data_IF_300876144957
#
_entry.id   IF_300876144957
#
_cell.length_a   1.000
_cell.length_b   1.000
_cell.length_c   1.000
_cell.angle_alpha   90.00
_cell.angle_beta   90.00
_cell.angle_gamma   90.00
#
_symmetry.space_group_name_H-M   'P 1'
#
loop_
_entity.id
_entity.type
_entity.pdbx_description
1 polymer ?
#
# COMPACT_ATOMS: atom_id res chain seq x y z
N UNK A 1 4.50 -2.41 23.85
CA UNK A 1 3.78 -1.66 24.79
C UNK A 1 1.81 -2.96 24.44
N UNK A 2 1.42 -2.78 25.90
CA UNK A 2 0.33 -3.72 25.73
C UNK A 2 -1.09 -3.01 24.85
N UNK A 3 -1.55 -3.63 24.28
CA UNK A 3 -2.82 -3.72 23.61
C UNK A 3 -4.20 -4.17 24.55
N UNK A 4 -3.91 -5.55 25.28
CA UNK A 4 -4.75 -5.58 25.74
C UNK A 4 -4.12 -6.83 27.31
N UNK A 5 -4.99 -7.84 27.76
CA UNK A 5 -4.13 -8.46 28.82
C UNK A 5 -3.02 -9.69 28.33
N UNK A 6 -3.66 -9.86 26.74
CA UNK A 6 -3.07 -11.18 25.99
C UNK A 6 -1.99 -10.52 25.23
N UNK A 7 -2.59 -9.20 24.16
CA UNK A 7 -1.44 -8.85 23.04
C UNK A 7 -0.61 -7.25 23.59
N UNK A 8 0.45 -8.06 23.21
CA UNK A 8 1.57 -6.83 23.23
C UNK A 8 1.84 -6.58 21.88
N UNK A 9 2.73 -4.97 21.24
CA UNK A 9 2.58 -4.72 20.60
C UNK A 9 4.54 -4.99 20.40
N UNK A 10 5.05 -5.39 19.71
CA UNK A 10 6.94 -5.47 20.07
C UNK A 10 7.26 -5.13 18.43
N UNK A 11 6.71 -4.40 17.31
CA UNK A 11 7.26 -4.55 16.27
C UNK A 11 8.27 -2.63 16.69
N UNK A 12 8.67 -2.20 15.49
CA UNK A 12 9.36 -1.04 15.29
C UNK A 12 9.13 0.00 14.28
N UNK A 13 9.76 0.97 14.37
CA UNK A 13 9.06 2.48 13.43
C UNK A 13 10.93 2.92 13.04
N UNK A 14 10.83 2.37 11.47
CA UNK A 14 11.66 3.11 10.73
C UNK A 14 11.85 4.30 9.97
N UNK A 15 12.68 5.31 10.32
CA UNK A 15 12.62 6.18 10.08
C UNK A 15 14.12 6.90 9.30
N UNK A 16 14.87 6.00 8.97
CA UNK A 16 15.95 5.73 8.27
C UNK A 16 16.49 5.30 7.00
N UNK A 17 15.27 4.39 6.49
CA UNK A 17 15.05 3.90 4.99
C UNK A 17 14.17 5.13 4.54
N UNK A 18 14.93 5.22 3.15
CA UNK A 18 14.26 6.42 2.30
C UNK A 18 13.51 5.74 1.31
N UNK A 19 13.73 4.49 0.63
CA UNK A 19 12.69 4.07 -0.32
C UNK A 19 12.14 2.31 0.37
N UNK A 20 10.98 2.23 0.45
CA UNK A 20 10.31 1.43 0.69
C UNK A 20 10.31 0.29 -0.30
N UNK A 21 10.44 -1.16 -0.34
CA UNK A 21 11.38 -2.28 -1.66
C UNK A 21 12.39 -1.56 -2.60
N UNK A 22 12.89 -0.89 -1.96
CA UNK A 22 14.03 0.13 -3.08
C UNK A 22 13.38 1.07 -3.97
N UNK A 23 12.35 1.56 -3.70
CA UNK A 23 11.17 1.75 -4.92
C UNK A 23 10.18 3.35 -4.39
N UNK A 24 9.54 3.00 -3.04
CA UNK A 24 8.57 3.46 -2.93
C UNK A 24 9.33 4.58 -1.46
N UNK A 25 9.78 6.53 -1.97
CA UNK A 25 9.92 6.91 -0.84
C UNK A 25 8.83 7.14 0.39
N UNK A 26 9.74 7.34 1.23
CA UNK A 26 9.14 7.39 2.29
C UNK A 26 9.61 8.30 3.56
N UNK A 27 8.88 9.65 2.97
CA UNK A 27 9.12 10.72 3.90
C UNK A 27 8.63 10.82 4.56
N UNK A 28 7.83 10.05 5.58
CA UNK A 28 7.30 9.70 7.00
C UNK A 28 7.74 8.87 7.69
N UNK A 29 8.76 7.78 6.93
CA UNK A 29 8.65 6.52 7.66
C UNK A 29 7.73 5.86 7.69
N UNK A 30 8.05 4.18 8.02
CA UNK A 30 7.01 3.08 8.01
C UNK A 30 7.58 1.95 9.16
N UNK A 31 6.37 1.79 10.01
CA UNK A 31 6.40 0.71 10.61
C UNK A 31 6.38 -0.49 10.21
N UNK A 32 7.40 -1.56 11.14
CA UNK A 32 7.38 -2.99 10.83
C UNK A 32 6.68 -3.28 12.21
N UNK A 33 5.62 -3.75 11.84
CA UNK A 33 4.46 -4.33 13.26
C UNK A 33 4.52 -5.74 13.46
N UNK A 34 4.84 -6.31 14.77
CA UNK A 34 4.64 -7.51 15.14
C UNK A 34 4.01 -7.39 16.62
N UNK A 35 3.50 -9.03 16.64
CA UNK A 35 2.54 -8.90 17.94
C UNK A 35 2.97 -10.43 18.74
N UNK A 36 3.41 -9.67 20.01
CA UNK A 36 2.92 -11.58 21.01
C UNK A 36 1.23 -11.39 21.53
N UNK A 37 0.79 -12.52 21.16
CA UNK A 37 -0.12 -13.35 21.91
C UNK A 37 0.66 -14.12 22.84
N UNK A 38 0.12 -13.34 24.14
CA UNK A 38 0.80 -14.30 25.76
C UNK A 38 -0.42 -14.64 26.60
N UNK A 39 -0.14 -16.15 26.23
CA UNK A 39 -1.21 -17.12 27.29
C UNK A 39 -0.48 -18.05 27.85
N UNK A 40 -0.96 -19.29 28.26
CA UNK A 40 -0.14 -20.46 28.56
C UNK A 40 1.21 -20.67 27.75
N UNK A 41 0.60 -20.82 26.30
CA UNK A 41 2.14 -20.90 25.33
C UNK A 41 1.75 -19.31 25.08
N UNK A 42 3.13 -18.94 24.12
CA UNK A 42 3.34 -17.78 23.34
C UNK A 42 3.34 -17.53 21.98
N UNK A 43 3.02 -16.80 21.11
CA UNK A 43 2.61 -16.84 19.78
C UNK A 43 3.47 -15.82 19.36
N UNK A 44 4.10 -15.91 18.83
CA UNK A 44 4.98 -14.23 17.97
C UNK A 44 4.13 -14.32 16.58
N UNK A 45 4.05 -13.28 16.18
CA UNK A 45 2.95 -12.91 14.82
C UNK A 45 3.66 -12.01 14.27
N UNK A 46 4.47 -12.87 12.69
CA UNK A 46 5.42 -12.23 12.12
C UNK A 46 6.69 -11.53 12.62
N UNK A 47 8.05 -10.61 12.01
CA UNK A 47 9.35 -10.23 12.76
C UNK A 47 9.05 -8.78 12.27
N UNK A 48 10.41 -8.11 12.11
CA UNK A 48 10.41 -7.25 11.49
C UNK A 48 11.60 -7.16 10.47
N UNK A 49 11.92 -5.74 9.95
CA UNK A 49 13.21 -5.81 8.79
C UNK A 49 14.71 -6.46 9.52
N UNK A 50 15.42 -6.60 8.38
CA UNK A 50 16.27 -7.13 9.56
C UNK A 50 17.42 -6.12 9.76
N UNK A 51 17.15 -4.96 9.33
CA UNK A 51 17.90 -3.74 10.29
C UNK A 51 17.70 -3.40 11.70
N UNK A 52 16.56 -3.78 11.65
CA UNK A 52 16.20 -3.30 13.48
C UNK A 52 15.75 -4.70 13.62
N UNK A 53 16.77 -5.89 14.00
CA UNK A 53 16.75 -6.81 14.97
C UNK A 53 17.25 -6.91 16.04
N UNK A 54 18.08 -6.06 16.46
CA UNK A 54 18.45 -5.66 18.04
C UNK A 54 17.18 -5.20 18.68
N UNK A 55 16.94 -4.05 17.95
CA UNK A 55 15.26 -3.41 18.70
C UNK A 55 14.65 -4.84 18.88
N UNK A 56 14.37 -4.94 17.85
CA UNK A 56 12.89 -6.30 17.79
C UNK A 56 13.19 -7.34 19.15
N UNK A 57 14.48 -7.75 19.26
CA UNK A 57 14.56 -9.09 20.16
C UNK A 57 14.51 -8.67 21.01
N UNK A 58 15.10 -7.10 21.84
CA UNK A 58 14.62 -6.38 22.97
C UNK A 58 13.22 -6.02 23.46
N UNK A 59 12.70 -5.59 22.53
CA UNK A 59 11.40 -5.48 22.30
C UNK A 59 10.54 -6.82 23.04
N UNK A 60 10.71 -8.04 22.35
CA UNK A 60 10.46 -9.04 22.62
C UNK A 60 10.51 -9.46 23.96
N UNK A 61 11.65 -9.37 24.25
CA UNK A 61 12.76 -9.92 25.84
C UNK A 61 11.71 -8.94 26.83
N UNK A 62 11.67 -7.18 26.54
CA UNK A 62 11.00 -6.52 27.71
C UNK A 62 9.42 -6.99 28.10
N UNK A 63 8.52 -7.66 27.15
CA UNK A 63 7.38 -8.08 27.27
C UNK A 63 7.21 -9.29 27.55
N UNK A 64 8.26 -10.77 27.17
CA UNK A 64 8.34 -11.83 27.83
C UNK A 64 8.65 -12.21 28.90
N UNK A 65 10.05 -11.71 29.31
CA UNK A 65 11.27 -11.86 30.09
C UNK A 65 11.66 -13.23 30.01
N UNK A 66 12.05 -14.00 30.77
CA UNK A 66 12.32 -15.57 30.74
C UNK A 66 11.57 -16.27 29.83
N UNK A 67 10.07 -16.31 30.00
CA UNK A 67 9.71 -16.99 29.22
C UNK A 67 10.25 -17.15 27.52
N UNK A 68 9.78 -18.31 26.77
CA UNK A 68 10.01 -18.60 25.25
C UNK A 68 8.94 -18.54 24.56
N UNK A 69 9.06 -18.01 23.31
CA UNK A 69 8.25 -18.34 22.50
C UNK A 69 8.14 -19.35 21.66
N UNK A 70 6.69 -20.09 21.91
CA UNK A 70 6.21 -21.52 21.66
C UNK A 70 6.03 -21.53 19.91
N UNK A 71 5.58 -20.24 19.81
CA UNK A 71 4.80 -20.27 17.90
C UNK A 71 5.70 -19.11 17.28
N UNK A 72 5.61 -18.94 16.42
CA UNK A 72 6.10 -18.15 15.04
C UNK A 72 4.94 -18.02 14.13
N UNK A 73 4.22 -17.37 14.05
CA UNK A 73 3.10 -17.19 13.22
C UNK A 73 3.94 -16.58 12.24
N UNK A 74 3.56 -16.97 10.66
CA UNK A 74 3.76 -16.34 10.02
C UNK A 74 2.77 -16.41 8.84
N UNK A 75 2.40 -15.21 8.58
CA UNK A 75 1.18 -14.77 8.16
C UNK A 75 1.43 -14.20 6.70
N UNK A 76 2.72 -13.22 6.07
CA UNK A 76 2.62 -13.43 4.53
C UNK A 76 4.69 -13.27 4.77
N UNK A 77 5.11 -13.78 3.53
CA UNK A 77 6.66 -13.81 3.63
C UNK A 77 7.65 -12.68 2.85
N UNK A 78 7.27 -11.65 2.90
CA UNK A 78 7.91 -10.74 2.66
C UNK A 78 8.98 -10.14 3.84
N UNK A 79 10.22 -9.85 2.97
CA UNK A 79 11.17 -9.89 3.80
C UNK A 79 10.91 -8.95 5.03
N UNK A 80 10.94 -7.70 4.84
CA UNK A 80 10.63 -6.62 5.39
C UNK A 80 9.73 -7.20 6.79
N UNK A 81 8.98 -7.74 7.11
CA UNK A 81 8.56 -8.88 8.51
C UNK A 81 8.67 -10.32 8.27
N UNK A 82 9.09 -10.65 7.67
CA UNK A 82 9.55 -11.84 7.69
C UNK A 82 11.44 -12.54 7.81
N UNK A 83 12.32 -11.68 7.42
CA UNK A 83 13.92 -11.62 7.45
C UNK A 83 14.03 -12.29 8.88
N UNK A 84 13.28 -12.11 9.76
CA UNK A 84 14.48 -12.63 11.51
C UNK A 84 13.54 -13.88 12.05
N UNK A 85 13.07 -14.64 11.42
CA UNK A 85 12.72 -16.24 11.76
C UNK A 85 13.84 -16.56 11.87
N UNK A 86 15.41 -16.82 11.13
CA UNK A 86 16.06 -17.33 11.84
C UNK A 86 16.69 -17.16 12.93
N UNK A 87 16.88 -15.93 13.20
CA UNK A 87 16.76 -15.05 14.24
C UNK A 87 16.46 -15.83 15.75
N UNK A 88 15.34 -15.09 15.41
CA UNK A 88 13.86 -16.58 16.73
C UNK A 88 14.03 -17.61 16.43
N UNK A 89 14.64 -18.55 15.40
CA UNK A 89 14.76 -19.87 16.09
C UNK A 89 16.04 -20.12 16.36
N UNK A 90 16.98 -19.18 16.31
CA UNK A 90 18.46 -19.45 16.71
C UNK A 90 18.01 -18.65 18.60
N UNK A 91 17.25 -17.52 18.91
CA UNK A 91 16.74 -17.62 20.13
C UNK A 91 16.09 -18.61 21.19
N UNK A 92 15.32 -19.10 20.08
CA UNK A 92 14.14 -19.84 20.80
C UNK A 92 14.41 -21.44 19.89
N UNK A 93 15.59 -22.31 20.10
CA UNK A 93 15.04 -23.03 19.61
C UNK A 93 13.61 -24.46 19.46
N UNK A 94 13.40 -24.02 20.34
CA UNK A 94 12.20 -25.25 20.25
C UNK A 94 10.91 -23.97 19.67
N UNK A 95 10.97 -23.15 19.00
CA UNK A 95 10.16 -22.29 18.47
C UNK A 95 9.31 -22.92 17.34
N UNK A 96 8.26 -23.41 16.96
CA UNK A 96 7.65 -24.06 16.37
C UNK A 96 6.75 -23.21 15.20
N UNK A 97 7.90 -23.08 13.82
CA UNK A 97 7.11 -21.99 12.96
C UNK A 97 5.42 -22.70 12.24
N UNK A 98 4.56 -21.54 12.29
CA UNK A 98 3.00 -21.94 11.92
C UNK A 98 2.94 -20.95 10.40
N UNK A 99 2.35 -21.67 9.87
CA UNK A 99 1.98 -20.85 8.43
C UNK A 99 1.21 -22.27 7.48
N UNK A 100 1.08 -21.66 6.28
CA UNK A 100 0.51 -22.47 5.59
C UNK A 100 1.56 -23.10 4.25
N UNK A 101 1.09 -23.90 3.70
CA UNK A 101 2.16 -25.43 2.83
C UNK A 101 2.45 -24.37 1.71
N UNK A 102 2.05 -23.42 1.17
CA UNK A 102 2.66 -22.25 0.13
C UNK A 102 3.89 -21.62 0.60
N UNK A 103 3.70 -21.42 1.61
CA UNK A 103 5.32 -20.09 2.53
C UNK A 103 6.48 -21.23 2.95
N UNK A 104 6.26 -22.76 3.04
CA UNK A 104 6.91 -23.58 3.77
C UNK A 104 8.69 -23.48 2.37
N UNK A 105 8.41 -23.77 1.04
CA UNK A 105 9.54 -23.57 0.51
C UNK A 105 10.11 -22.48 0.13
N UNK A 106 9.10 -20.83 0.99
CA UNK A 106 9.72 -19.57 0.61
C UNK A 106 10.32 -19.32 1.87
N UNK A 107 10.36 -20.12 3.20
CA UNK A 107 10.93 -20.08 4.62
C UNK A 107 12.21 -21.11 4.34
N UNK A 108 12.50 -22.07 3.39
CA UNK A 108 13.29 -22.79 3.26
C UNK A 108 14.34 -21.87 2.57
N UNK A 109 13.86 -21.02 1.36
CA UNK A 109 14.60 -20.56 0.38
C UNK A 109 15.12 -18.75 0.66
N UNK A 110 14.29 -18.34 1.43
CA UNK A 110 14.88 -16.97 2.32
C UNK A 110 15.83 -17.09 3.16
N UNK A 111 15.52 -18.26 4.60
CA UNK A 111 16.06 -18.52 5.55
C UNK A 111 16.57 -19.67 5.81
N UNK A 112 16.72 -20.89 5.22
CA UNK A 112 16.90 -21.74 5.06
C UNK A 112 16.74 -22.77 5.78
N UNK A 113 15.31 -22.47 7.18
CA UNK A 113 14.82 -23.38 8.18
C UNK A 113 14.01 -24.71 6.88
N UNK A 114 14.10 -25.68 7.46
CA UNK A 114 13.35 -27.15 7.15
C UNK A 114 12.91 -27.95 8.08
N UNK A 115 12.75 -27.38 9.59
CA UNK A 115 12.65 -28.46 10.51
C UNK A 115 11.71 -27.26 11.47
N UNK A 116 10.60 -28.17 12.40
CA UNK A 116 9.78 -27.43 13.33
C UNK A 116 8.75 -26.21 12.78
N UNK A 117 8.12 -26.90 11.21
CA UNK A 117 6.96 -26.27 10.69
C UNK A 117 5.69 -27.06 10.62
N UNK A 118 5.11 -26.65 11.50
CA UNK A 118 3.69 -27.02 11.66
C UNK A 118 2.76 -26.29 10.08
N UNK A 119 2.46 -26.76 9.23
CA UNK A 119 1.72 -26.56 8.31
C UNK A 119 0.05 -26.67 8.88
N UNK A 120 -0.79 -25.24 8.32
CA UNK A 120 -1.55 -24.98 8.71
C UNK A 120 -2.64 -24.87 7.45
N UNK A 121 -4.36 -25.53 7.45
CA UNK A 121 -5.30 -24.94 6.56
C UNK A 121 -6.32 -23.86 6.52
N UNK A 122 -6.69 -23.38 5.69
CA UNK A 122 -8.35 -22.89 6.15
C UNK A 122 -9.15 -22.98 7.36
N UNK A 123 -9.27 -22.26 8.23
CA UNK A 123 -10.04 -22.37 9.38
C UNK A 123 -10.10 -23.14 10.69
N UNK A 124 -8.51 -24.07 10.19
CA UNK A 124 -7.77 -24.61 11.61
C UNK A 124 -7.70 -23.52 12.65
N UNK A 125 -7.32 -23.98 14.22
CA UNK A 125 -6.95 -23.11 14.86
C UNK A 125 -5.86 -23.88 15.38
N UNK A 126 -5.08 -22.74 16.23
CA UNK A 126 -4.06 -23.50 16.77
C UNK A 126 -4.20 -22.76 18.77
N UNK A 127 -4.20 -23.54 19.49
CA UNK A 127 -4.47 -23.65 20.60
C UNK A 127 -3.24 -23.03 21.97
N UNK A 128 -3.49 -21.90 22.50
CA UNK A 128 -2.68 -21.25 23.44
C UNK A 128 -2.93 -21.34 24.71
N UNK A 129 -3.94 -21.92 25.16
CA UNK A 129 -4.73 -21.86 26.45
C UNK A 129 -5.85 -21.57 26.38
N UNK A 130 -6.18 -20.19 27.22
CA UNK A 130 -7.33 -19.30 27.25
C UNK A 130 -7.85 -18.88 25.94
N UNK A 131 -6.85 -18.47 24.93
CA UNK A 131 -7.14 -18.54 23.38
C UNK A 131 -6.68 -18.94 22.59
N UNK A 132 -7.57 -18.71 21.40
CA UNK A 132 -6.92 -19.76 20.38
C UNK A 132 -6.53 -18.89 18.95
N UNK A 133 -6.02 -19.03 17.88
CA UNK A 133 -5.28 -18.18 16.41
C UNK A 133 -6.21 -19.29 15.83
N UNK A 134 -7.10 -18.98 14.76
CA UNK A 134 -8.12 -19.22 13.92
C UNK A 134 -7.26 -18.42 12.84
N UNK A 135 -6.97 -19.29 11.41
CA UNK A 135 -6.09 -19.45 10.38
C UNK A 135 -6.93 -18.81 9.17
N UNK A 136 -7.27 -18.00 8.09
CA UNK A 136 -7.46 -17.86 6.97
C UNK A 136 -6.88 -17.15 5.77
N UNK A 137 -6.73 -17.88 4.67
CA UNK A 137 -5.99 -18.06 3.52
C UNK A 137 -6.68 -16.61 2.77
N UNK A 138 -5.64 -15.89 2.49
CA UNK A 138 -6.17 -14.53 1.88
C UNK A 138 -4.69 -14.78 0.74
N UNK A 139 -4.82 -15.70 -0.58
CA UNK A 139 -4.03 -15.42 -1.08
C UNK A 139 -4.03 -14.70 -2.23
N UNK A 140 -2.89 -13.20 -2.54
CA UNK A 140 -2.77 -12.47 -3.30
C UNK A 140 -3.31 -11.30 -2.79
N UNK A 141 -3.33 -11.43 -1.33
CA UNK A 141 -3.47 -9.90 -0.71
C UNK A 141 -1.49 -9.99 0.15
N UNK A 142 -0.73 -9.27 -0.19
CA UNK A 142 -0.89 -9.52 -2.18
C UNK A 142 0.25 -10.39 -2.43
N UNK A 143 0.71 -11.53 -1.93
CA UNK A 143 1.40 -12.52 -2.33
C UNK A 143 0.65 -14.03 -2.39
N UNK A 144 0.74 -15.09 -3.00
CA UNK A 144 0.15 -16.59 -3.09
C UNK A 144 -0.33 -17.12 -2.44
N UNK A 145 0.70 -16.75 -0.65
CA UNK A 145 1.08 -17.48 0.46
C UNK A 145 0.31 -17.18 1.34
N UNK A 146 -0.24 -15.73 1.35
CA UNK A 146 -0.63 -14.50 2.09
C UNK A 146 -1.86 -15.06 2.69
N UNK A 147 -1.56 -15.38 4.38
CA UNK A 147 -2.86 -15.80 5.00
C UNK A 147 -3.25 -14.26 6.37
N UNK A 148 -4.34 -14.43 6.75
CA UNK A 148 -4.53 -13.64 8.37
C UNK A 148 -4.53 -15.03 9.47
N UNK A 149 -4.31 -13.97 10.27
CA UNK A 149 -4.83 -14.99 11.85
C UNK A 149 -5.82 -14.25 12.72
N UNK A 150 -6.56 -14.65 13.18
CA UNK A 150 -7.82 -14.30 13.83
C UNK A 150 -8.00 -15.03 15.29
N UNK A 151 -7.62 -13.54 16.63
CA UNK A 151 -7.79 -14.36 17.79
C UNK A 151 -9.37 -14.39 18.36
N UNK A 152 -10.57 -15.09 18.06
CA UNK A 152 -11.73 -15.05 18.94
C UNK A 152 -12.15 -13.86 19.95
N UNK A 153 -11.11 -14.63 21.25
CA UNK A 153 -11.25 -14.19 22.50
C UNK A 153 -10.82 -12.75 22.88
N UNK A 154 -9.84 -12.28 21.52
CA UNK A 154 -9.27 -10.74 21.70
C UNK A 154 -10.14 -9.59 20.75
N UNK A 155 -10.84 -10.56 19.85
CA UNK A 155 -11.70 -9.83 18.50
C UNK A 155 -10.82 -9.11 17.63
N UNK A 156 -9.12 -9.62 17.54
CA UNK A 156 -8.12 -9.13 17.20
C UNK A 156 -8.28 -10.06 15.42
N UNK A 157 -7.69 -9.51 14.71
CA UNK A 157 -7.70 -10.01 13.39
C UNK A 157 -5.97 -8.94 13.27
N UNK A 158 -5.06 -10.35 13.29
CA UNK A 158 -3.44 -9.58 12.27
C UNK A 158 -4.05 -10.03 11.19
N UNK A 159 -3.89 -8.81 10.49
CA UNK A 159 -4.15 -8.80 9.05
C UNK A 159 -3.10 -9.04 8.11
N UNK A 160 -1.96 -9.13 8.54
CA UNK A 160 -0.68 -8.88 7.30
C UNK A 160 -0.42 -7.39 7.05
N UNK A 161 -0.30 -7.32 5.78
CA UNK A 161 -0.19 -5.84 4.69
C UNK A 161 -1.49 -5.62 4.03
N UNK A 162 -2.67 -6.20 4.60
CA UNK A 162 -4.05 -5.78 4.72
C UNK A 162 -4.24 -4.79 5.73
N UNK A 163 -4.76 -3.38 5.41
CA UNK A 163 -5.20 -2.09 6.03
C UNK A 163 -3.88 -1.10 6.38
N UNK A 164 -3.02 -1.64 5.65
CA UNK A 164 -1.38 -1.08 5.91
C UNK A 164 -1.67 0.17 5.56
N UNK A 165 -0.62 0.75 5.63
CA UNK A 165 -0.12 2.41 5.50
C UNK A 165 1.86 2.45 5.71
N UNK A 166 2.08 3.56 4.35
CA UNK A 166 3.45 4.06 5.06
C UNK A 166 2.83 5.22 5.74
N UNK A 167 4.14 5.61 6.03
CA UNK A 167 4.34 6.73 7.42
C UNK A 167 4.33 5.80 8.89
N UNK A 168 5.48 5.89 9.77
CA UNK A 168 5.47 5.57 11.13
C UNK A 168 4.97 5.82 12.17
N UNK A 169 4.13 5.23 13.05
CA UNK A 169 2.96 5.52 14.14
C UNK A 169 3.70 6.38 15.47
N UNK A 170 5.36 6.12 15.01
CA UNK A 170 5.73 7.05 16.68
C UNK A 170 5.30 6.49 17.75
N UNK A 171 5.21 7.27 18.77
CA UNK A 171 4.58 6.68 20.04
C UNK A 171 3.23 6.41 19.85
N UNK A 172 2.08 6.85 19.42
CA UNK A 172 0.64 6.30 19.21
C UNK A 172 0.67 5.21 18.13
N UNK A 173 0.79 3.92 18.78
CA UNK A 173 0.72 2.77 17.70
C UNK A 173 -0.87 2.33 17.51
N UNK A 174 -1.87 3.05 18.83
CA UNK A 174 -3.53 2.61 18.14
C UNK A 174 -4.19 4.32 17.83
N UNK A 175 -5.18 4.04 17.35
CA UNK A 175 -6.16 5.09 16.46
C UNK A 175 -6.92 5.57 17.67
N UNK A 176 -6.42 5.61 19.21
CA UNK A 176 -7.75 6.16 20.32
C UNK A 176 -7.68 7.15 20.57
N UNK A 177 -6.87 8.10 20.19
CA UNK A 177 -7.02 9.65 20.78
C UNK A 177 -7.21 10.78 19.82
N UNK A 178 -6.59 10.70 18.38
CA UNK A 178 -7.01 11.49 16.97
C UNK A 178 -7.60 10.87 16.18
N UNK A 179 -7.84 12.10 15.10
CA UNK A 179 -7.97 11.37 13.70
C UNK A 179 -7.19 11.07 12.86
N UNK A 180 -6.90 9.48 13.69
CA UNK A 180 -5.85 8.80 12.95
C UNK A 180 -6.12 8.29 11.37
N UNK A 181 -6.84 7.99 11.05
CA UNK A 181 -7.41 7.89 10.06
C UNK A 181 -7.66 8.99 8.85
N UNK A 182 -7.86 10.19 9.22
CA UNK A 182 -7.69 11.07 8.73
C UNK A 182 -6.01 11.53 7.94
N UNK A 183 -5.09 11.39 9.06
CA UNK A 183 -3.98 11.89 9.15
C UNK A 183 -3.10 10.46 8.33
N UNK A 184 -3.60 9.62 8.18
CA UNK A 184 -2.82 8.25 7.33
C UNK A 184 -3.66 7.90 6.25
N UNK A 185 -4.84 8.17 5.85
CA UNK A 185 -5.54 8.02 4.70
C UNK A 185 -4.77 8.06 3.30
N UNK A 186 -4.15 9.43 3.06
CA UNK A 186 -3.24 9.25 1.93
C UNK A 186 -2.18 8.35 1.92
N UNK A 187 -1.83 8.11 3.16
CA UNK A 187 -0.11 7.47 3.07
C UNK A 187 -0.59 5.47 2.68
N UNK A 188 -2.22 5.55 3.14
CA UNK A 188 -2.76 4.29 3.27
C UNK A 188 -3.24 3.76 2.03
N UNK A 189 -3.76 5.14 0.90
CA UNK A 189 -4.26 5.16 -0.26
C UNK A 189 -2.66 4.64 -1.19
N UNK A 190 -1.62 5.23 -0.75
CA UNK A 190 -0.24 5.07 -1.31
C UNK A 190 0.25 4.15 -1.18
N UNK A 191 -0.18 3.26 0.16
CA UNK A 191 0.75 2.09 0.16
C UNK A 191 -0.31 0.91 -0.76
N UNK A 192 -1.53 1.28 -0.54
CA UNK A 192 -2.01 0.31 -1.26
C UNK A 192 -1.86 0.50 -2.69
N UNK A 193 -2.16 1.54 -3.32
CA UNK A 193 -1.95 1.96 -4.87
C UNK A 193 -0.67 0.97 -5.13
N UNK A 194 0.37 1.14 -4.42
CA UNK A 194 2.03 0.66 -4.90
C UNK A 194 2.09 -0.85 -4.34
N UNK A 195 1.34 -1.29 -3.48
CA UNK A 195 1.86 -2.57 -3.28
C UNK A 195 0.79 -3.54 -3.55
N UNK A 196 -0.96 -3.30 -3.26
CA UNK A 196 -1.81 -4.47 -2.83
C UNK A 196 -2.80 -3.90 -4.56
N UNK A 197 -2.90 -2.76 -5.10
CA UNK A 197 -3.68 -2.31 -6.36
C UNK A 197 -3.97 -3.29 -7.19
N UNK A 198 -2.81 -3.83 -8.01
CA UNK A 198 -2.98 -5.22 -9.00
C UNK A 198 -4.02 -6.07 -8.49
N UNK A 199 -4.40 -6.27 -7.00
CA UNK A 199 -4.98 -7.65 -6.59
C UNK A 199 -6.16 -7.03 -6.04
N UNK A 200 -6.86 -6.29 -6.98
CA UNK A 200 -8.18 -5.91 -6.45
C UNK A 200 -9.43 -6.97 -6.15
N UNK A 201 -9.26 -7.82 -7.09
CA UNK A 201 -10.23 -9.16 -6.66
C UNK A 201 -10.32 -10.16 -5.67
N UNK A 202 -8.66 -10.27 -5.20
CA UNK A 202 -8.56 -10.81 -4.14
C UNK A 202 -8.63 -10.02 -3.11
N UNK A 203 -8.48 -8.52 -2.88
CA UNK A 203 -9.25 -8.23 -1.62
C UNK A 203 -10.55 -8.32 -1.10
N UNK A 204 -11.80 -8.12 -2.36
CA UNK A 204 -12.43 -7.98 -2.81
C UNK A 204 -13.32 -9.70 -1.89
N UNK A 205 -12.48 -10.78 -2.38
CA UNK A 205 -12.98 -12.25 -1.78
C UNK A 205 -12.57 -11.96 -0.02
N UNK A 206 -11.40 -11.65 -0.04
CA UNK A 206 -10.53 -11.38 1.69
C UNK A 206 -12.06 -10.67 2.26
N UNK A 207 -11.98 -9.34 2.13
CA UNK A 207 -13.35 -8.94 2.47
C UNK A 207 -14.83 -9.29 3.05
N UNK A 208 -15.16 -10.16 1.73
CA UNK A 208 -16.08 -10.87 1.72
C UNK A 208 -16.34 -12.54 2.84
N UNK A 209 -14.81 -12.76 2.68
CA UNK A 209 -14.62 -14.52 3.89
C UNK A 209 -14.88 -13.45 5.20
N UNK A 210 -14.17 -12.50 5.90
CA UNK A 210 -13.80 -11.96 6.94
C UNK A 210 -14.94 -11.56 7.72
N UNK A 211 -15.79 -10.98 6.60
CA UNK A 211 -17.03 -10.03 6.53
C UNK A 211 -18.12 -10.79 7.78
N UNK A 212 -17.76 -11.78 8.17
CA UNK A 212 -19.02 -12.33 9.18
C UNK A 212 -17.99 -12.35 10.61
N UNK A 213 -16.98 -11.48 10.63
CA UNK A 213 -15.75 -12.14 12.10
C UNK A 213 -16.21 -10.54 12.81
N UNK A 214 -16.61 -10.68 13.94
CA UNK A 214 -16.93 -9.67 15.02
C UNK A 214 -15.47 -8.63 15.41
N UNK A 215 -14.73 -7.91 14.78
CA UNK A 215 -13.55 -7.19 14.60
C UNK A 215 -13.62 -6.53 15.77
N UNK A 216 -13.15 -6.46 16.36
CA UNK A 216 -12.97 -5.47 17.18
C UNK A 216 -11.72 -5.03 17.30
N UNK A 217 -10.58 -5.88 16.84
CA UNK A 217 -9.03 -4.82 16.64
C UNK A 217 -8.17 -5.35 15.36
N UNK A 218 -7.91 -4.44 14.23
CA UNK A 218 -7.23 -4.76 13.29
C UNK A 218 -5.31 -4.79 13.50
N UNK A 219 -5.09 -5.38 13.56
CA UNK A 219 -3.06 -5.07 13.78
C UNK A 219 -2.33 -5.86 12.47
N UNK A 220 -2.36 -4.40 11.59
CA UNK A 220 -1.71 -4.75 10.16
C UNK A 220 0.19 -4.69 10.88
N UNK A 221 0.63 -5.42 9.61
CA UNK A 221 1.98 -5.48 9.71
C UNK A 221 2.63 -3.47 9.48
N UNK A 222 2.05 -2.60 9.31
CA UNK A 222 2.31 -1.27 8.69
C UNK A 222 1.23 -0.57 9.28
N UNK A 223 1.24 0.55 9.98
CA UNK A 223 0.72 1.69 10.14
C UNK A 223 0.16 1.26 11.42
N UNK A 224 -0.89 1.93 12.18
CA UNK A 224 -1.81 1.90 13.08
C UNK A 224 -2.60 0.84 13.41
N UNK A 225 -2.58 0.23 14.46
CA UNK A 225 -3.67 -0.43 15.07
C UNK A 225 -4.87 -0.04 15.53
N UNK A 226 -5.64 -0.47 14.34
CA UNK A 226 -6.91 0.05 14.18
C UNK A 226 -8.41 -0.73 15.24
N UNK A 227 -9.00 0.29 15.91
CA UNK A 227 -9.22 0.23 17.18
C UNK A 227 -11.04 1.27 16.91
N UNK A 228 -10.95 1.91 16.80
CA UNK A 228 -12.27 3.24 17.26
C UNK A 228 -12.47 3.71 15.56
N UNK A 229 -11.49 3.55 14.61
CA UNK A 229 -12.36 4.04 13.36
C UNK A 229 -11.87 2.44 12.37
N UNK A 230 -12.07 1.21 12.80
CA UNK A 230 -11.85 0.12 12.16
C UNK A 230 -13.48 0.31 10.59
N UNK A 231 -14.56 0.87 10.69
CA UNK A 231 -15.91 1.11 9.85
C UNK A 231 -15.04 1.30 8.79
N UNK A 232 -14.47 3.16 8.99
CA UNK A 232 -14.54 3.62 8.49
C UNK A 232 -13.03 3.21 7.63
N UNK A 233 -11.70 2.19 8.23
CA UNK A 233 -10.64 1.84 7.37
C UNK A 233 -10.71 1.00 6.62
N UNK A 234 -11.89 -0.22 6.96
CA UNK A 234 -12.42 -1.20 6.20
C UNK A 234 -13.79 -0.85 4.78
N UNK A 235 -14.14 0.08 4.96
CA UNK A 235 -14.80 1.34 4.01
C UNK A 235 -14.31 1.66 2.87
N UNK A 236 -13.48 2.18 3.67
CA UNK A 236 -11.78 2.84 2.44
C UNK A 236 -11.18 1.74 1.57
N UNK A 237 -10.83 0.76 2.38
CA UNK A 237 -10.20 -0.48 1.46
C UNK A 237 -11.04 -1.16 0.57
N UNK A 238 -12.37 -0.86 1.36
CA UNK A 238 -13.33 -2.13 -0.41
C UNK A 238 -13.82 -0.79 -1.36
N UNK A 239 -13.69 0.44 -1.06
CA UNK A 239 -13.88 1.49 -1.81
C UNK A 239 -12.41 1.43 -3.05
N UNK A 240 -11.23 1.59 -2.25
CA UNK A 240 -9.77 1.44 -3.16
C UNK A 240 -9.67 0.15 -3.99
N UNK A 241 -10.66 -0.94 -3.28
CA UNK A 241 -10.34 -2.62 -3.74
C UNK A 241 -11.27 -2.59 -5.19
N UNK A 242 -12.80 -1.38 -4.86
CA UNK A 242 -13.73 -1.40 -6.09
C UNK A 242 -13.42 -0.48 -7.27
N UNK A 243 -11.90 0.26 -7.35
CA UNK A 243 -11.76 1.31 -7.91
C UNK A 243 -12.53 2.33 -8.20
N UNK A 244 -13.69 2.71 -6.47
CA UNK A 244 -14.05 4.14 -6.57
C UNK A 244 -13.26 4.97 -6.33
N UNK A 245 -13.46 5.91 -7.33
CA UNK A 245 -13.15 7.69 -6.74
C UNK A 245 -14.12 8.04 -6.54
N UNK A 246 -13.77 9.64 -6.02
CA UNK A 246 -14.04 10.81 -5.75
C UNK A 246 -14.23 11.60 -7.08
N UNK A 247 -15.06 12.46 -7.40
CA UNK A 247 -14.63 13.81 -8.37
C UNK A 247 -13.72 14.35 -7.88
N UNK A 248 -13.18 14.77 -9.03
CA UNK A 248 -11.80 15.17 -8.75
C UNK A 248 -10.81 15.01 -9.94
N UNK A 249 -10.03 15.58 -10.12
CA UNK A 249 -8.17 15.39 -10.65
C UNK A 249 -7.19 15.35 -10.27
N UNK A 250 -6.20 14.05 -10.80
CA UNK A 250 -5.08 13.73 -10.96
C UNK A 250 -4.64 14.46 -11.95
N UNK A 251 -3.62 15.90 -12.19
CA UNK A 251 -2.74 16.50 -13.03
C UNK A 251 -1.61 15.66 -12.86
N UNK A 252 -1.24 14.82 -13.69
CA UNK A 252 0.84 15.14 -13.52
C UNK A 252 1.43 14.98 -15.09
N UNK A 253 2.62 15.90 -14.41
CA UNK A 253 3.13 15.75 -15.88
C UNK A 253 5.21 15.67 -15.73
N UNK A 254 5.40 15.39 -16.86
CA UNK A 254 7.02 15.55 -17.05
C UNK A 254 7.06 17.03 -17.71
N UNK A 255 8.50 17.55 -17.62
CA UNK A 255 8.49 18.53 -18.41
C UNK A 255 10.38 18.98 -18.64
N UNK A 256 10.57 19.05 -19.77
CA UNK A 256 12.16 18.85 -19.87
C UNK A 256 12.98 20.62 -19.61
N UNK A 257 11.87 21.37 -20.44
CA UNK A 257 12.47 22.97 -20.44
C UNK A 257 11.45 23.93 -19.91
N UNK A 258 10.63 23.31 -19.10
CA UNK A 258 9.14 24.19 -18.62
C UNK A 258 8.21 24.68 -19.56
N UNK A 259 7.82 24.20 -20.30
CA UNK A 259 7.08 24.50 -21.18
C UNK A 259 5.41 23.57 -20.85
N UNK A 260 5.63 22.61 -20.82
CA UNK A 260 4.98 21.19 -20.49
C UNK A 260 4.04 21.83 -19.07
N UNK A 261 5.24 22.26 -18.15
CA UNK A 261 4.55 22.32 -17.17
C UNK A 261 4.23 23.47 -16.83
N UNK A 262 4.76 25.08 -17.52
CA UNK A 262 3.57 26.27 -17.71
C UNK A 262 1.93 26.09 -18.19
N UNK A 263 1.97 25.00 -19.03
CA UNK A 263 0.64 24.26 -19.38
C UNK A 263 -0.53 23.27 -18.56
N UNK A 264 0.22 22.57 -18.16
CA UNK A 264 -0.02 22.04 -17.02
C UNK A 264 -0.27 23.06 -15.80
N UNK A 265 -0.19 23.89 -15.09
CA UNK A 265 -0.45 24.89 -14.13
C UNK A 265 -1.24 25.54 -14.82
N UNK A 266 -1.39 26.30 -16.03
CA UNK A 266 -2.13 26.62 -16.17
C UNK A 266 -3.97 26.42 -16.46
N UNK A 267 -3.41 24.38 -16.81
CA UNK A 267 -4.85 24.05 -16.69
C UNK A 267 -5.29 23.76 -15.58
N UNK A 268 -3.86 23.49 -14.28
CA UNK A 268 -4.64 23.40 -12.77
C UNK A 268 -5.58 24.57 -12.42
N UNK A 269 -5.05 25.65 -12.61
CA UNK A 269 -5.44 26.94 -12.38
C UNK A 269 -6.77 27.27 -12.75
N UNK A 270 -6.86 26.42 -14.12
CA UNK A 270 -8.79 26.44 -14.48
C UNK A 270 -9.34 25.90 -13.79
N UNK A 271 -9.12 24.08 -13.92
CA UNK A 271 -9.75 23.34 -13.28
C UNK A 271 -9.77 24.06 -11.67
N UNK A 272 -9.13 24.86 -11.16
CA UNK A 272 -9.58 25.00 -9.66
C UNK A 272 -10.13 26.15 -9.43
N UNK A 273 -10.28 27.39 -10.40
CA UNK A 273 -11.38 28.10 -10.62
C UNK A 273 -12.81 27.72 -11.01
N UNK A 274 -13.10 26.52 -11.10
CA UNK A 274 -14.35 25.43 -11.64
C UNK A 274 -14.73 24.94 -9.89
N UNK A 275 -14.23 25.19 -9.20
CA UNK A 275 -14.42 24.21 -7.85
C UNK A 275 -14.50 23.13 -7.73
N UNK A 276 -13.60 22.31 -9.02
CA UNK A 276 -13.10 21.27 -9.32
C UNK A 276 -11.77 20.43 -8.18
N UNK A 277 -11.83 19.73 -7.35
CA UNK A 277 -10.87 19.02 -7.11
C UNK A 277 -9.81 18.88 -7.98
N UNK A 278 -8.22 19.16 -7.77
CA UNK A 278 -7.49 19.28 -8.59
C UNK A 278 -5.35 18.61 -7.89
N UNK A 279 -5.34 17.65 -8.05
CA UNK A 279 -3.92 17.39 -7.15
C UNK A 279 -2.68 17.71 -8.55
N UNK A 280 -1.22 18.60 -8.59
CA UNK A 280 -0.51 18.22 -9.25
C UNK A 280 0.89 17.59 -8.72
N UNK A 281 1.56 17.12 -10.00
CA UNK A 281 2.59 16.15 -9.80
C UNK A 281 3.36 16.65 -10.69
N UNK A 282 4.37 16.80 -10.38
CA UNK A 282 5.73 16.71 -11.29
C UNK A 282 6.82 15.47 -11.19
N UNK A 283 6.16 14.58 -12.34
CA UNK A 283 6.84 13.60 -12.41
C UNK A 283 8.65 13.78 -12.59
N UNK A 284 9.17 14.95 -12.91
CA UNK A 284 10.45 15.27 -13.12
C UNK A 284 11.41 15.32 -12.08
N UNK A 285 10.42 15.41 -10.73
CA UNK A 285 11.02 15.62 -9.63
C UNK A 285 10.98 14.99 -8.70
N UNK A 286 9.39 14.18 -8.60
CA UNK A 286 8.92 13.36 -7.10
C UNK A 286 8.33 11.73 -8.25
N UNK A 287 8.45 10.89 -6.94
CA UNK A 287 8.48 9.82 -7.22
C UNK A 287 6.70 9.26 -7.33
N UNK A 288 6.55 8.95 -8.88
CA UNK A 288 5.24 8.36 -9.17
C UNK A 288 4.16 7.83 -8.47
N UNK A 289 4.54 7.20 -7.24
CA UNK A 289 3.60 6.72 -6.06
C UNK A 289 2.80 7.62 -5.78
N UNK A 290 3.28 9.06 -5.59
CA UNK A 290 1.96 10.15 -5.02
C UNK A 290 1.51 10.28 -6.15
N UNK A 291 1.56 10.76 -7.81
CA UNK A 291 0.67 10.60 -8.46
C UNK A 291 -0.35 9.52 -8.62
N UNK A 292 0.28 8.42 -8.49
CA UNK A 292 -0.55 7.03 -8.33
C UNK A 292 -1.05 6.99 -7.33
N UNK A 293 -1.18 7.01 -6.44
CA UNK A 293 -2.12 7.49 -4.89
C UNK A 293 -3.55 8.32 -5.29
N UNK A 294 -3.02 9.34 -6.30
CA UNK A 294 -4.23 10.51 -6.23
C UNK A 294 -4.85 10.14 -7.67
N UNK A 295 -4.38 9.12 -8.33
CA UNK A 295 -5.23 8.04 -9.61
C UNK A 295 -6.19 7.17 -9.06
N UNK A 296 -5.99 6.51 -7.76
CA UNK A 296 -6.67 5.46 -7.06
C UNK A 296 -7.70 6.60 -6.09
N UNK A 297 -7.59 7.93 -5.89
CA UNK A 297 -8.36 9.09 -5.23
C UNK A 297 -9.72 9.91 -6.23
N UNK A 298 -8.94 9.71 -7.04
CA UNK A 298 -9.63 10.99 -7.93
C UNK A 298 -10.40 10.18 -9.71
N UNK A 299 -11.31 10.36 -9.86
CA UNK A 299 -12.41 9.71 -11.05
C UNK A 299 -12.02 10.07 -12.68
N UNK A 300 -10.98 11.74 -12.23
CA UNK A 300 -10.44 12.02 -13.61
C UNK A 300 -8.63 12.03 -13.65
N UNK A 301 -7.81 11.40 -14.74
CA UNK A 301 -6.57 11.84 -15.12
C UNK A 301 -6.44 12.32 -15.98
N UNK A 302 -5.26 13.23 -16.05
CA UNK A 302 -4.78 14.27 -16.91
C UNK A 302 -3.37 14.41 -16.98
N UNK A 303 -2.35 13.65 -18.08
CA UNK A 303 -1.31 13.16 -18.16
C UNK A 303 -0.77 14.22 -19.39
N UNK A 304 0.62 15.45 -18.80
CA UNK A 304 1.20 16.37 -19.46
C UNK A 304 2.53 15.60 -19.56
N UNK A 305 2.57 15.47 -21.01
CA UNK A 305 4.18 15.09 -21.62
C UNK A 305 4.98 15.95 -22.91
N UNK A 306 6.24 15.80 -22.93
CA UNK A 306 6.63 16.58 -24.31
C UNK A 306 6.41 15.05 -24.87
N UNK A 307 7.25 15.26 -26.44
CA UNK A 307 7.26 13.94 -27.16
C UNK A 307 8.82 14.30 -27.03
N UNK A 308 9.57 13.11 -26.53
CA UNK A 308 11.07 12.33 -26.52
C UNK A 308 11.40 11.31 -27.02
N UNK A 309 12.06 11.35 -27.95
CA UNK A 309 12.55 10.14 -29.07
C UNK A 309 11.09 9.50 -29.68
N UNK A 310 10.44 10.53 -30.27
CA UNK A 310 8.91 10.07 -30.58
C UNK A 310 8.38 9.07 -29.73
N UNK A 311 8.27 9.31 -28.65
CA UNK A 311 7.81 8.65 -27.53
C UNK A 311 7.12 9.50 -26.64
N UNK A 312 6.16 9.07 -25.15
CA UNK A 312 6.38 9.96 -24.05
C UNK A 312 7.72 9.70 -23.50
N UNK A 313 7.88 10.74 -23.06
CA UNK A 313 8.61 11.31 -21.84
C UNK A 313 9.17 10.32 -20.77
N UNK A 314 10.49 9.44 -20.53
CA UNK A 314 10.21 8.38 -19.41
C UNK A 314 9.24 8.79 -17.85
N UNK A 315 9.52 9.58 -17.32
CA UNK A 315 8.89 9.46 -16.32
C UNK A 315 6.90 9.40 -16.37
N UNK A 316 6.75 10.34 -17.70
CA UNK A 316 5.34 9.84 -17.29
C UNK A 316 4.94 8.67 -18.01
N UNK A 317 5.56 7.97 -18.83
CA UNK A 317 5.54 6.49 -19.05
C UNK A 317 5.49 5.79 -18.02
N UNK A 318 6.38 6.08 -17.54
CA UNK A 318 6.06 5.06 -16.03
C UNK A 318 5.60 5.69 -14.80
N UNK A 319 4.49 6.24 -15.29
CA UNK A 319 3.29 6.68 -14.23
C UNK A 319 2.41 5.54 -15.16
N UNK A 320 1.92 5.93 -16.32
CA UNK A 320 1.23 5.58 -17.36
C UNK A 320 1.02 3.78 -17.38
N UNK A 321 2.14 3.00 -17.03
CA UNK A 321 2.75 1.95 -17.23
C UNK A 321 2.37 0.98 -15.66
N UNK A 322 2.51 2.31 -15.05
CA UNK A 322 2.16 1.45 -13.71
C UNK A 322 0.40 1.55 -13.58
N UNK A 323 0.19 2.56 -13.37
CA UNK A 323 -1.53 2.58 -13.56
C UNK A 323 -1.91 1.55 -14.64
N UNK A 324 -1.72 0.83 -15.68
CA UNK A 324 -1.95 -0.32 -16.77
C UNK A 324 -1.53 -1.27 -15.63
N UNK A 325 -0.62 -1.74 -15.37
CA UNK A 325 0.13 -2.88 -14.59
C UNK A 325 -1.15 -2.90 -13.19
N UNK A 326 -1.90 -1.87 -12.34
CA UNK A 326 -2.36 -2.28 -11.29
C UNK A 326 -4.59 -2.15 -11.95
N UNK A 327 -4.40 -2.24 -13.44
CA UNK A 327 -5.67 -2.75 -14.01
C UNK A 327 -6.80 -1.74 -12.86
N UNK A 328 -6.33 -0.40 -13.01
CA UNK A 328 -7.39 0.73 -12.37
C UNK A 328 -8.08 0.47 -13.53
N UNK A 329 -9.63 1.33 -13.49
CA UNK A 329 -11.06 1.03 -13.67
C UNK A 329 -11.49 2.09 -13.62
N UNK A 330 -12.69 2.30 -14.36
CA UNK A 330 -13.88 3.61 -14.11
C UNK A 330 -13.32 5.28 -14.11
N UNK A 331 -12.24 5.34 -14.86
CA UNK A 331 -11.53 6.86 -15.03
C UNK A 331 -11.91 7.21 -16.58
N UNK A 332 -11.59 8.75 -16.41
CA UNK A 332 -12.02 9.72 -17.43
C UNK A 332 -10.03 10.07 -17.20
N UNK A 333 -10.01 10.23 -18.83
CA UNK A 333 -9.01 10.08 -19.24
C UNK A 333 -8.68 11.67 -20.45
N UNK A 334 -7.44 12.92 -20.03
CA UNK A 334 -7.02 13.73 -20.92
C UNK A 334 -5.52 13.78 -21.02
N UNK A 335 -4.85 13.81 -22.47
CA UNK A 335 -3.65 13.91 -22.27
C UNK A 335 -3.39 15.26 -23.30
N UNK A 336 -1.90 15.83 -22.99
CA UNK A 336 -1.49 17.24 -23.51
C UNK A 336 -0.24 16.98 -23.49
N UNK A 337 0.36 17.84 -24.52
CA UNK A 337 1.80 17.42 -24.80
C UNK A 337 2.37 18.60 -25.35
N UNK A 338 3.48 18.81 -25.35
CA UNK A 338 4.41 20.01 -26.14
C UNK A 338 5.62 19.19 -27.06
N UNK A 339 5.20 19.57 -28.22
CA UNK A 339 6.69 19.14 -29.36
C UNK A 339 7.59 20.15 -29.90
N UNK A 340 8.61 19.26 -30.66
CA UNK A 340 9.52 21.10 -31.67
C UNK A 340 9.29 20.51 -32.88
N UNK A 341 9.22 19.16 -33.67
CA UNK A 341 8.63 18.62 -34.62
C UNK A 341 7.39 17.45 -35.39
N UNK A 342 7.78 16.21 -34.27
CA UNK A 342 6.99 15.93 -34.34
C UNK A 342 6.30 15.37 -33.00
N UNK A 343 4.85 15.27 -33.00
CA UNK A 343 3.83 15.11 -31.89
C UNK A 343 3.49 13.58 -31.95
N UNK A 344 3.90 13.03 -30.94
CA UNK A 344 3.52 11.58 -30.58
C UNK A 344 3.36 11.57 -29.21
N UNK A 345 3.53 11.90 -27.80
CA UNK A 345 3.18 11.66 -27.03
C UNK A 345 1.75 11.51 -26.39
N UNK A 346 1.10 12.64 -26.71
CA UNK A 346 -0.30 12.88 -26.40
C UNK A 346 -0.87 11.35 -27.15
N UNK A 347 -0.80 10.58 -28.84
CA UNK A 347 -1.60 9.98 -29.59
C UNK A 347 -1.02 8.50 -28.61
N UNK A 348 -0.14 8.13 -27.94
CA UNK A 348 0.70 7.57 -27.56
C UNK A 348 0.25 7.06 -25.91
N UNK A 349 0.06 7.83 -25.53
CA UNK A 349 -1.15 7.98 -23.89
C UNK A 349 -2.22 7.98 -24.18
N UNK A 350 -3.26 8.27 -25.13
CA UNK A 350 -4.54 7.91 -25.32
C UNK A 350 -4.66 6.21 -26.16
N UNK A 351 -3.46 6.17 -26.69
CA UNK A 351 -3.77 4.50 -27.33
C UNK A 351 -3.18 3.17 -25.92
N UNK A 352 -2.60 4.05 -24.59
CA UNK A 352 -2.58 3.18 -23.88
C UNK A 352 -3.70 3.35 -22.36
N UNK A 353 -4.23 4.61 -22.62
CA UNK A 353 -5.42 4.60 -22.10
C UNK A 353 -6.94 4.11 -22.42
N UNK A 354 -6.64 4.07 -23.66
CA UNK A 354 -7.83 3.61 -24.54
C UNK A 354 -7.85 1.47 -24.33
N UNK A 355 -6.50 1.05 -24.26
CA UNK A 355 -6.12 -0.12 -23.58
C UNK A 355 -6.30 -0.61 -22.33
N UNK A 356 -6.16 0.58 -22.07
CA UNK A 356 -6.87 0.38 -20.18
C UNK A 356 -8.27 0.60 -19.94
N UNK A 357 -8.90 0.81 -20.98
CA UNK A 357 -10.49 1.05 -20.63
C UNK A 357 -10.90 2.30 -20.35
N UNK A 358 -10.32 3.45 -19.93
CA UNK A 358 -10.34 4.51 -19.82
C UNK A 358 -11.22 5.69 -20.83
N UNK A 359 -12.47 6.21 -20.12
CA UNK A 359 -13.18 7.27 -21.05
C UNK A 359 -12.03 8.33 -21.81
N UNK A 360 -12.24 8.62 -22.97
CA UNK A 360 -11.74 9.56 -23.53
C UNK A 360 -12.21 10.80 -23.52
N UNK A 361 -11.75 11.51 -22.44
CA UNK A 361 -12.70 12.92 -22.65
C UNK A 361 -12.65 14.29 -24.11
N UNK A 362 -11.47 14.16 -24.73
CA UNK A 362 -11.02 14.53 -25.95
C UNK A 362 -10.06 14.13 -26.64
N UNK A 363 -9.66 13.99 -28.11
CA UNK A 363 -8.52 13.50 -28.75
C UNK A 363 -7.21 14.30 -27.70
N UNK A 364 -7.09 14.81 -26.84
CA UNK A 364 -6.12 15.50 -26.23
C UNK A 364 -5.10 17.18 -27.11
N UNK A 365 -4.55 17.63 -26.47
CA UNK A 365 -3.70 18.82 -27.00
C UNK A 365 -2.41 18.84 -26.95
N UNK A 366 -1.87 19.24 -28.20
CA UNK A 366 -0.57 19.32 -28.70
C UNK A 366 0.00 20.86 -29.16
N UNK A 367 1.11 21.61 -28.47
CA UNK A 367 1.39 22.50 -29.10
C UNK A 367 2.95 22.44 -29.13
N UNK A 368 3.42 23.17 -30.09
CA UNK A 368 4.92 23.30 -30.70
C UNK A 368 5.84 24.24 -29.65
N UNK A 369 6.82 24.08 -29.43
CA UNK A 369 7.72 24.90 -29.22
C UNK A 369 7.01 25.16 -27.75
N UNK A 370 7.57 27.18 -27.58
CA UNK A 370 7.05 27.36 -26.16
C UNK A 370 5.46 27.85 -25.96
N UNK A 371 5.40 27.40 -24.57
CA UNK A 371 3.73 27.88 -24.33
C UNK A 371 3.43 29.39 -24.35
N UNK A 372 1.94 29.30 -25.30
CA UNK A 372 1.48 30.43 -25.11
C UNK A 372 -0.11 29.98 -24.72
N UNK A 373 -0.77 31.04 -24.23
CA UNK A 373 -2.02 30.65 -23.89
C UNK A 373 -3.05 30.49 -25.24
N UNK A 374 -2.49 31.41 -26.41
CA UNK A 374 -3.07 31.21 -27.68
C UNK A 374 -2.73 29.67 -28.03
N UNK A 375 -2.07 28.81 -28.25
CA UNK A 375 -1.58 27.73 -28.26
C UNK A 375 -2.43 26.38 -27.54
N UNK A 376 -2.47 27.13 -26.46
CA UNK A 376 -3.32 25.83 -25.22
C UNK A 376 -3.99 26.24 -24.72
N UNK A 377 -5.82 26.35 -24.87
CA UNK A 377 -6.44 26.50 -24.09
C UNK A 377 -7.44 26.13 -22.88
N UNK A 378 -6.46 26.08 -21.49
CA UNK A 378 -6.48 25.87 -20.70
C UNK A 378 -8.42 25.79 -19.94
N UNK A 379 -8.84 27.06 -19.87
CA UNK A 379 -10.38 27.07 -20.30
C UNK A 379 -11.64 25.95 -20.64
N UNK A 380 -10.80 25.91 -21.75
CA UNK A 380 -11.87 24.82 -22.87
C UNK A 380 -11.39 23.47 -22.38
N UNK A 381 -10.34 23.27 -21.86
CA UNK A 381 -9.70 21.89 -21.50
C UNK A 381 -10.41 21.17 -19.97
N UNK A 382 -10.23 22.32 -18.90
CA UNK A 382 -10.79 22.53 -17.70
C UNK A 382 -12.44 22.61 -18.00
N UNK A 383 -13.45 22.57 -18.62
CA UNK A 383 -14.38 22.65 -19.66
C UNK A 383 -14.97 21.29 -19.95
N UNK A 384 -14.37 20.34 -19.76
CA UNK A 384 -14.48 18.75 -20.38
C UNK A 384 -14.60 17.85 -18.84
N UNK A 385 -13.97 18.30 -17.91
CA UNK A 385 -13.56 18.10 -16.79
C UNK A 385 -15.02 17.64 -15.18
#
# INVERSE_FOLDING_TARGET
MKLSDKIRYVGVNDLTTKLFEHQWPLPYGVSYNSYLVIDEKIALIDTAAASFKEEFITNIKNEIGDRKIDYLIVNHMEPDHSALQAVIRAEYPDCTIVTNAKAVPMIEGFNGITENILTIKEGECLDLGTVKLQFFMVPMVHWPETMVTWCPEEKTLFSGDAFGTFKAVGNCITDSELDTFGDFKDEMTRYYASIVGKYAGPVQSALKKLGGLEIGRICSTHGPVWENQITQVVQYYDKLSRYEASHGVCLAYGSMYGNTEKAALALAEAIKKRGIPCTVHNLTEENYSFALRDVFKFDTIILGSPTYNNGIFPPVRQLMEGICDRQVKDRRFFAFGSCTWAPASVRLLNEMAIAAGFGILAEGATFKQGYEPSKFDADAIAGLV
#
